data_IF_928206176460
#
_entry.id   IF_928206176460
#
_cell.length_a   1.000
_cell.length_b   1.000
_cell.length_c   1.000
_cell.angle_alpha   90.00
_cell.angle_beta   90.00
_cell.angle_gamma   90.00
#
_symmetry.space_group_name_H-M   'P 1'
#
loop_
_entity.id
_entity.type
_entity.pdbx_description
1 polymer ?
#
# COMPACT_ATOMS: atom_id res chain seq x y z
N UNK A 1 18.38 -11.13 -13.31
CA UNK A 1 16.94 -11.12 -12.89
C UNK A 1 16.27 -11.11 -14.37
N UNK A 2 15.38 -12.03 -14.61
CA UNK A 2 14.59 -11.93 -15.33
C UNK A 2 13.14 -10.90 -15.88
N UNK A 3 13.32 -10.20 -17.16
CA UNK A 3 11.79 -8.96 -17.19
C UNK A 3 10.93 -10.11 -17.78
N UNK A 4 9.88 -10.12 -17.04
CA UNK A 4 8.71 -10.74 -18.05
C UNK A 4 7.49 -9.88 -18.46
N UNK A 5 6.61 -10.32 -19.32
CA UNK A 5 5.42 -9.94 -19.47
C UNK A 5 4.68 -10.29 -18.09
N UNK A 6 3.07 -9.60 -18.26
CA UNK A 6 2.16 -9.82 -16.45
C UNK A 6 1.78 -10.95 -17.09
N UNK A 7 1.13 -12.20 -17.72
CA UNK A 7 0.74 -12.97 -17.95
C UNK A 7 1.87 -14.18 -17.08
N UNK A 8 2.99 -14.20 -17.78
CA UNK A 8 4.13 -15.31 -17.57
C UNK A 8 4.32 -14.90 -15.78
N UNK A 9 4.50 -13.86 -16.21
CA UNK A 9 5.36 -13.32 -14.27
C UNK A 9 4.37 -14.09 -13.49
N UNK A 10 2.83 -14.08 -13.23
CA UNK A 10 1.86 -14.65 -12.61
C UNK A 10 1.66 -16.20 -12.64
N UNK A 11 2.19 -16.43 -13.46
CA UNK A 11 2.45 -18.20 -13.67
C UNK A 11 3.39 -18.56 -13.28
N UNK A 12 4.45 -17.79 -13.26
CA UNK A 12 5.87 -18.25 -12.72
C UNK A 12 5.95 -17.70 -11.38
N UNK A 13 5.27 -16.79 -10.60
CA UNK A 13 4.91 -16.49 -9.50
C UNK A 13 4.09 -17.73 -8.56
N UNK A 14 3.17 -18.59 -9.14
CA UNK A 14 2.38 -19.29 -9.37
C UNK A 14 3.33 -20.48 -8.81
N UNK A 15 4.32 -20.74 -9.73
CA UNK A 15 5.21 -21.86 -9.54
C UNK A 15 6.23 -21.74 -8.33
N UNK A 16 6.61 -20.32 -8.22
CA UNK A 16 7.04 -20.49 -6.90
C UNK A 16 6.94 -20.60 -5.91
N UNK A 17 5.50 -20.22 -5.77
CA UNK A 17 4.89 -20.73 -4.35
C UNK A 17 4.04 -22.08 -4.11
N UNK A 18 4.31 -22.90 -5.54
CA UNK A 18 4.20 -24.35 -5.37
C UNK A 18 5.22 -24.71 -4.47
N UNK A 19 6.21 -24.11 -5.38
CA UNK A 19 7.67 -24.67 -4.50
C UNK A 19 8.23 -24.92 -3.52
N UNK A 20 7.97 -23.27 -2.59
CA UNK A 20 7.96 -23.13 -1.40
C UNK A 20 7.25 -23.34 -0.60
N UNK A 21 5.88 -24.27 -0.65
CA UNK A 21 5.07 -24.59 0.25
C UNK A 21 5.59 -25.54 1.39
N UNK A 22 6.85 -26.54 1.46
CA UNK A 22 6.90 -26.56 2.43
C UNK A 22 8.22 -25.86 3.11
N UNK A 23 8.85 -25.62 2.37
CA UNK A 23 10.17 -24.81 2.86
C UNK A 23 10.32 -23.76 2.01
N UNK A 24 10.92 -22.42 2.79
CA UNK A 24 11.42 -21.54 1.91
C UNK A 24 11.12 -20.45 1.87
N UNK A 25 11.08 -19.22 1.39
CA UNK A 25 9.83 -18.24 1.77
C UNK A 25 10.40 -17.43 0.60
N UNK A 26 8.72 -16.65 -0.15
CA UNK A 26 8.94 -15.94 -1.39
C UNK A 26 8.95 -14.57 -0.94
N UNK A 27 9.60 -13.55 -1.22
CA UNK A 27 9.87 -12.19 -1.18
C UNK A 27 9.26 -11.59 -2.74
N UNK A 28 8.25 -10.79 -2.54
CA UNK A 28 7.37 -10.23 -3.34
C UNK A 28 7.92 -8.34 -3.36
N UNK A 29 8.36 -7.39 -3.86
CA UNK A 29 8.49 -6.23 -3.96
C UNK A 29 8.09 -5.43 -4.86
N UNK A 30 7.25 -4.50 -4.69
CA UNK A 30 6.41 -3.48 -5.40
C UNK A 30 6.94 -1.74 -5.07
N UNK A 31 7.55 -1.07 -5.94
CA UNK A 31 8.06 -0.27 -6.29
C UNK A 31 8.16 0.42 -7.41
N UNK A 32 7.62 1.81 -7.00
CA UNK A 32 7.76 2.77 -7.75
C UNK A 32 8.64 3.07 -8.80
N UNK A 33 8.74 3.23 -10.00
CA UNK A 33 9.68 3.45 -11.41
C UNK A 33 9.10 3.43 -12.47
N UNK A 34 10.29 4.68 -13.21
CA UNK A 34 9.99 4.91 -14.42
C UNK A 34 10.93 4.29 -15.50
N UNK A 35 11.41 3.30 -14.67
CA UNK A 35 12.34 2.26 -15.28
C UNK A 35 13.28 2.77 -16.66
N UNK A 36 13.72 4.17 -16.50
CA UNK A 36 14.75 5.25 -16.73
C UNK A 36 15.86 4.95 -15.87
N UNK A 37 17.54 5.15 -16.35
CA UNK A 37 18.18 5.28 -15.91
C UNK A 37 18.32 6.69 -15.23
N UNK A 38 19.16 6.70 -14.36
CA UNK A 38 19.45 8.20 -14.06
C UNK A 38 19.71 9.30 -14.74
N UNK A 39 20.70 8.58 -15.89
CA UNK A 39 21.22 9.48 -17.14
C UNK A 39 20.09 9.71 -17.81
N UNK A 40 19.25 8.79 -18.42
CA UNK A 40 17.95 8.96 -19.20
C UNK A 40 16.96 9.94 -18.64
N UNK A 41 16.41 9.95 -17.53
CA UNK A 41 15.45 10.92 -16.14
C UNK A 41 15.83 11.85 -16.09
N UNK A 42 17.44 12.31 -16.29
CA UNK A 42 17.63 13.48 -16.20
C UNK A 42 17.66 14.22 -17.88
N UNK A 43 17.72 13.80 -18.45
CA UNK A 43 17.65 13.87 -20.39
C UNK A 43 15.94 14.20 -20.41
N UNK A 44 15.26 13.24 -19.66
CA UNK A 44 13.97 13.67 -20.04
C UNK A 44 13.37 15.03 -19.10
N UNK A 45 13.90 15.07 -17.88
CA UNK A 45 13.38 16.18 -17.52
C UNK A 45 13.89 17.68 -18.04
N UNK A 46 15.39 17.57 -18.50
CA UNK A 46 16.12 18.34 -19.03
C UNK A 46 15.12 18.84 -20.26
N UNK A 47 14.72 17.83 -20.87
CA UNK A 47 13.72 18.17 -22.20
C UNK A 47 12.11 18.87 -22.00
N UNK A 48 11.99 18.79 -20.81
CA UNK A 48 10.83 19.21 -20.63
C UNK A 48 9.29 18.27 -20.56
N UNK A 49 9.96 16.74 -20.50
CA UNK A 49 8.99 15.72 -21.16
C UNK A 49 8.55 14.99 -19.81
N UNK A 50 6.81 14.52 -19.57
CA UNK A 50 6.68 13.85 -18.65
C UNK A 50 7.48 12.33 -18.26
N UNK A 51 7.68 11.78 -17.21
CA UNK A 51 8.24 11.15 -16.55
C UNK A 51 6.88 9.71 -16.45
N UNK A 52 6.49 8.93 -17.44
CA UNK A 52 5.74 7.88 -17.65
C UNK A 52 6.25 6.88 -16.27
N UNK A 53 5.52 6.94 -15.22
CA UNK A 53 6.08 5.70 -14.03
C UNK A 53 5.27 4.56 -14.24
N UNK A 54 5.62 3.67 -13.42
CA UNK A 54 5.12 2.71 -13.40
C UNK A 54 5.54 1.60 -12.24
N UNK A 55 4.63 0.82 -11.94
CA UNK A 55 5.02 0.00 -10.67
C UNK A 55 5.88 -1.16 -11.12
N UNK A 56 7.30 -1.42 -10.73
CA UNK A 56 7.95 -2.42 -11.07
C UNK A 56 7.82 -3.26 -10.49
N UNK A 57 7.14 -4.62 -10.36
CA UNK A 57 7.01 -5.89 -9.43
C UNK A 57 7.98 -6.65 -9.38
N UNK A 58 8.86 -7.39 -8.46
CA UNK A 58 10.26 -8.26 -8.45
C UNK A 58 9.78 -9.44 -6.83
N UNK A 59 9.47 -10.52 -7.46
CA UNK A 59 9.53 -11.58 -6.90
C UNK A 59 10.96 -12.78 -6.79
N UNK A 60 11.02 -13.03 -5.68
CA UNK A 60 12.26 -13.78 -5.56
C UNK A 60 11.94 -15.03 -5.00
N UNK A 61 12.62 -16.53 -4.87
CA UNK A 61 12.57 -17.66 -4.32
C UNK A 61 14.45 -17.58 -3.22
N UNK A 62 14.75 -16.86 -3.45
CA UNK A 62 16.32 -16.48 -2.94
C UNK A 62 17.19 -17.15 -4.36
N UNK A 63 16.35 -18.45 -5.18
CA UNK A 63 17.16 -18.86 -5.98
C UNK A 63 16.71 -18.37 -7.86
N UNK A 64 15.58 -18.21 -8.17
CA UNK A 64 15.08 -17.73 -8.83
C UNK A 64 14.38 -15.70 -8.55
N UNK A 65 14.82 -15.40 -9.90
CA UNK A 65 14.62 -13.78 -9.95
C UNK A 65 13.83 -13.34 -10.90
N UNK A 66 12.72 -12.80 -11.11
CA UNK A 66 11.75 -12.39 -11.76
C UNK A 66 10.93 -11.25 -11.17
N UNK A 67 11.00 -10.60 -12.50
CA UNK A 67 10.34 -8.99 -12.69
C UNK A 67 9.57 -8.70 -13.43
N UNK A 68 8.37 -7.92 -13.29
CA UNK A 68 7.46 -7.28 -14.54
C UNK A 68 7.25 -5.62 -13.60
N UNK A 69 6.83 -4.79 -15.00
CA UNK A 69 6.53 -3.65 -15.31
C UNK A 69 5.12 -3.56 -15.34
N UNK A 70 4.46 -3.14 -14.34
CA UNK A 70 2.47 -2.85 -14.31
C UNK A 70 2.51 -0.99 -14.68
N UNK A 71 1.93 -0.99 -15.89
CA UNK A 71 1.30 0.08 -16.43
C UNK A 71 0.13 0.75 -16.20
N UNK A 72 -0.52 1.84 -15.90
CA UNK A 72 -1.77 2.72 -15.95
C UNK A 72 -2.97 2.25 -16.35
N UNK A 73 -2.98 0.81 -17.55
CA UNK A 73 -3.55 0.37 -18.44
C UNK A 73 -4.12 -1.16 -17.68
N UNK A 74 -2.75 -1.63 -17.08
CA UNK A 74 -2.86 -2.86 -16.95
C UNK A 74 -3.06 -2.94 -15.31
N UNK A 75 -2.81 -1.96 -14.72
CA UNK A 75 -2.60 -2.29 -13.32
C UNK A 75 -4.04 -3.47 -12.68
N UNK A 76 -5.76 -2.64 -13.51
CA UNK A 76 -6.64 -3.76 -12.45
C UNK A 76 -6.53 -5.39 -13.01
N UNK A 77 -6.34 -5.53 -14.05
CA UNK A 77 -6.16 -6.63 -14.90
C UNK A 77 -4.97 -7.56 -13.67
N UNK A 78 -3.84 -6.64 -13.23
CA UNK A 78 -2.98 -7.37 -12.75
C UNK A 78 -2.90 -7.42 -11.17
N UNK A 79 -3.99 -6.61 -10.74
CA UNK A 79 -4.46 -6.49 -8.94
C UNK A 79 -5.15 -7.35 -8.95
N UNK A 80 -6.49 -7.93 -10.08
CA UNK A 80 -7.29 -8.85 -9.43
C UNK A 80 -6.59 -10.18 -9.73
N UNK A 81 -5.98 -10.71 -10.69
CA UNK A 81 -5.62 -12.17 -11.02
C UNK A 81 -4.34 -12.17 -9.45
N UNK A 82 -3.16 -11.20 -9.40
CA UNK A 82 -2.30 -11.27 -8.06
C UNK A 82 -3.16 -11.17 -6.83
N UNK A 83 -3.76 -10.53 -6.70
CA UNK A 83 -4.50 -11.18 -5.30
C UNK A 83 -5.76 -12.00 -5.48
N UNK A 84 -6.12 -12.97 -6.52
CA UNK A 84 -6.47 -14.70 -6.85
C UNK A 84 -5.42 -15.61 -6.35
N UNK A 85 -4.16 -15.11 -6.61
CA UNK A 85 -3.07 -15.98 -6.49
C UNK A 85 -3.03 -16.17 -5.26
N UNK A 86 -2.67 -14.65 -4.43
CA UNK A 86 -2.26 -14.40 -3.32
C UNK A 86 -3.41 -15.49 -2.20
N UNK A 87 -4.64 -14.95 -2.43
CA UNK A 87 -5.60 -16.01 -1.52
C UNK A 87 -5.87 -17.42 -1.83
N UNK A 88 -5.13 -17.69 -2.62
CA UNK A 88 -5.09 -19.28 -3.34
C UNK A 88 -4.09 -20.01 -2.54
N UNK A 89 -2.44 -19.34 -2.01
CA UNK A 89 -1.60 -19.80 -2.09
C UNK A 89 -1.33 -19.77 -0.63
N UNK A 90 -1.59 -18.59 0.12
CA UNK A 90 -1.10 -18.10 1.05
C UNK A 90 -1.89 -18.41 2.43
N UNK A 91 -2.79 -20.26 2.15
CA UNK A 91 -3.64 -20.66 2.93
C UNK A 91 -3.21 -21.09 4.61
N UNK A 92 -2.04 -21.46 4.24
CA UNK A 92 -1.27 -22.18 6.42
C UNK A 92 -1.18 -21.23 6.83
N UNK A 93 -2.01 -20.04 7.19
CA UNK A 93 -1.86 -18.72 8.29
C UNK A 93 -3.11 -19.35 9.06
N UNK A 94 -2.77 -19.15 10.46
CA UNK A 94 -3.65 -19.55 11.62
C UNK A 94 -4.75 -18.70 11.64
N UNK A 95 -6.04 -19.17 11.06
CA UNK A 95 -7.22 -18.89 10.79
C UNK A 95 -7.74 -17.71 12.33
N UNK A 96 -7.60 -16.45 11.85
CA UNK A 96 -8.19 -15.31 13.01
C UNK A 96 -9.49 -15.84 13.62
N UNK A 97 -9.32 -16.20 14.89
CA UNK A 97 -10.41 -16.50 15.74
C UNK A 97 -11.12 -14.97 15.44
N UNK A 98 -12.25 -15.46 15.19
CA UNK A 98 -13.24 -14.10 15.30
C UNK A 98 -13.61 -13.53 16.94
N UNK A 99 -13.07 -13.25 17.82
CA UNK A 99 -13.85 -12.94 18.86
C UNK A 99 -15.06 -11.98 18.55
N UNK A 100 -15.93 -12.66 19.14
CA UNK A 100 -17.42 -12.16 18.56
C UNK A 100 -17.01 -9.97 19.26
N UNK A 101 -17.34 -9.22 18.01
CA UNK A 101 -17.71 -8.45 18.28
C UNK A 101 -19.04 -8.00 18.34
N UNK A 102 -19.69 -8.76 19.50
CA UNK A 102 -21.08 -8.04 19.65
C UNK A 102 -20.95 -6.74 21.34
N UNK A 103 -19.75 -6.05 21.01
CA UNK A 103 -19.80 -5.39 22.32
C UNK A 103 -19.12 -4.03 22.19
N UNK A 104 -18.63 -3.58 20.65
CA UNK A 104 -18.00 -2.12 20.25
C UNK A 104 -18.85 -1.34 19.46
N UNK A 105 -20.43 -1.75 19.47
CA UNK A 105 -20.99 -0.42 19.58
C UNK A 105 -21.26 0.52 20.50
N UNK A 106 -21.40 0.28 21.69
CA UNK A 106 -21.11 1.33 22.60
C UNK A 106 -19.91 2.03 22.78
N UNK A 107 -19.23 1.97 22.11
CA UNK A 107 -17.56 2.97 22.26
C UNK A 107 -17.30 3.66 21.85
N UNK A 108 -17.92 4.17 20.51
CA UNK A 108 -17.83 5.10 19.52
C UNK A 108 -18.60 6.49 20.42
N UNK A 109 -19.84 6.21 20.61
CA UNK A 109 -20.44 7.58 21.15
C UNK A 109 -19.89 8.05 22.13
N UNK A 110 -19.44 7.32 22.94
CA UNK A 110 -18.66 8.23 24.15
C UNK A 110 -17.50 8.85 24.10
N UNK A 111 -16.91 9.06 22.71
CA UNK A 111 -15.78 9.88 22.86
C UNK A 111 -15.84 11.12 21.71
N UNK A 112 -16.85 11.34 21.21
CA UNK A 112 -17.56 12.32 20.59
C UNK A 112 -18.38 13.25 21.66
N UNK A 113 -18.66 12.71 23.14
CA UNK A 113 -18.60 13.70 24.01
C UNK A 113 -18.05 14.44 24.83
N UNK A 114 -16.99 14.02 24.69
CA UNK A 114 -15.73 14.45 25.27
C UNK A 114 -14.76 16.27 24.84
N UNK A 115 -15.29 16.00 23.91
CA UNK A 115 -15.00 17.15 23.18
C UNK A 115 -15.48 18.52 23.20
N UNK A 116 -16.71 18.06 23.79
CA UNK A 116 -17.46 20.03 23.96
C UNK A 116 -17.94 19.83 25.47
N UNK A 117 -16.58 20.76 25.94
CA UNK A 117 -17.30 21.89 27.15
C UNK A 117 -16.53 22.98 27.18
N UNK A 118 -17.41 24.17 27.48
CA UNK A 118 -16.91 25.23 27.28
C UNK A 118 -15.99 25.98 28.09
N UNK A 119 -15.18 26.66 27.65
CA UNK A 119 -14.34 27.54 28.54
C UNK A 119 -15.05 29.33 28.93
N UNK A 120 -15.67 28.88 30.18
CA UNK A 120 -16.34 30.30 30.46
C UNK A 120 -15.16 30.62 31.58
N UNK A 121 -14.89 31.97 31.48
CA UNK A 121 -13.92 32.48 32.78
C UNK A 121 -14.34 33.41 32.94
N UNK A 122 -15.47 34.25 33.76
CA UNK A 122 -15.82 35.43 33.95
C UNK A 122 -15.08 36.20 34.93
N UNK A 123 -15.22 37.22 34.43
CA UNK A 123 -14.66 38.15 35.69
C UNK A 123 -13.90 38.83 36.42
N UNK A 124 -12.87 40.19 36.01
CA UNK A 124 -13.39 41.51 36.64
C UNK A 124 -12.26 42.48 36.87
N UNK A 125 -12.35 43.65 36.56
CA UNK A 125 -11.76 45.24 37.01
C UNK A 125 -10.42 45.21 35.78
N UNK A 126 -10.44 46.36 35.65
CA UNK A 126 -11.07 47.50 36.28
C UNK A 126 -10.92 49.14 35.08
N UNK A 127 -11.61 49.97 35.31
CA UNK A 127 -11.80 51.24 34.73
C UNK A 127 -11.10 52.21 33.86
N UNK A 128 -12.06 52.94 33.51
CA UNK A 128 -12.05 54.57 32.79
C UNK A 128 -11.16 54.38 31.14
N UNK A 129 -12.16 55.04 30.38
CA UNK A 129 -11.89 56.52 30.35
C UNK A 129 -13.39 57.02 29.10
N UNK A 130 -14.01 58.26 29.52
CA UNK A 130 -14.72 58.97 29.54
C UNK A 130 -14.11 59.52 27.51
N UNK A 131 -15.10 59.76 26.96
CA UNK A 131 -15.19 60.25 25.96
C UNK A 131 -13.93 61.37 25.02
N UNK A 132 -14.41 61.28 23.92
CA UNK A 132 -14.56 62.22 22.43
C UNK A 132 -15.54 61.66 21.26
#
# INVERSE_FOLDING_TARGET
>A
MVRLQLDPFLNELTTMFEHTTEKGSVWVTLKHSSDKSKVQRNKITSAGKELEFKCLVRATDGKKNISTLVGTKDHQRFQASYATILKARMTSLKKREKKDKRKAVDVVDKKASKAAKPMDVDKKQQSSVKRV
#
